data_IF_176413678492
#
_entry.id   IF_176413678492
#
_cell.length_a   1.000
_cell.length_b   1.000
_cell.length_c   1.000
_cell.angle_alpha   90.00
_cell.angle_beta   90.00
_cell.angle_gamma   90.00
#
_symmetry.space_group_name_H-M   'P 1'
#
loop_
_entity.id
_entity.type
_entity.pdbx_description
1 polymer ?
#
# COMPACT_ATOMS: atom_id res chain seq x y z
N UNK A 1 17.54 -33.42 21.63
CA UNK A 1 16.70 -32.19 21.91
C UNK A 1 15.54 -32.06 21.07
N UNK A 2 14.49 -31.92 21.15
CA UNK A 2 13.68 -31.77 20.22
C UNK A 2 13.47 -30.56 19.93
N UNK A 3 13.59 -30.05 18.76
CA UNK A 3 13.38 -28.37 18.10
C UNK A 3 11.42 -28.59 18.18
N UNK A 4 10.98 -28.14 19.40
CA UNK A 4 9.31 -27.71 19.03
C UNK A 4 9.49 -26.36 18.28
N UNK A 5 9.68 -26.64 17.20
CA UNK A 5 9.17 -25.47 16.62
C UNK A 5 7.59 -24.66 16.25
N UNK A 6 7.64 -23.41 17.44
CA UNK A 6 6.07 -22.97 17.23
C UNK A 6 5.62 -22.79 16.62
N UNK A 7 4.37 -23.87 16.17
CA UNK A 7 3.71 -23.94 14.75
C UNK A 7 2.48 -22.65 14.84
N UNK A 8 2.25 -22.37 16.24
CA UNK A 8 1.76 -21.36 16.35
C UNK A 8 1.99 -19.86 15.59
N UNK A 9 3.44 -19.72 15.88
CA UNK A 9 4.00 -18.70 15.18
C UNK A 9 4.38 -18.32 14.13
N UNK A 10 4.62 -19.30 12.86
CA UNK A 10 4.82 -20.03 11.56
C UNK A 10 3.25 -19.59 11.13
N UNK A 11 2.43 -19.80 11.46
CA UNK A 11 1.06 -20.15 11.16
C UNK A 11 0.27 -18.46 11.25
N UNK A 12 0.93 -17.06 12.61
CA UNK A 12 1.04 -16.09 12.83
C UNK A 12 1.49 -15.30 11.50
N UNK A 13 3.31 -15.61 11.31
CA UNK A 13 3.58 -15.39 10.25
C UNK A 13 3.60 -15.17 8.86
N UNK A 14 2.61 -16.43 8.27
CA UNK A 14 2.08 -16.75 7.43
C UNK A 14 0.78 -15.81 7.18
N UNK A 15 -0.70 -15.57 8.11
CA UNK A 15 -1.08 -14.93 7.88
C UNK A 15 -0.88 -13.46 7.94
N UNK A 16 -0.04 -13.05 8.61
CA UNK A 16 0.36 -11.33 8.30
C UNK A 16 0.74 -11.11 7.30
N UNK A 17 1.42 -12.27 6.53
CA UNK A 17 2.42 -11.92 5.11
C UNK A 17 1.56 -11.79 4.20
N UNK A 18 0.59 -12.68 4.13
CA UNK A 18 -0.59 -13.10 3.20
C UNK A 18 -1.27 -11.52 3.60
N UNK A 19 -2.22 -11.40 4.07
CA UNK A 19 -3.13 -10.00 4.78
C UNK A 19 -2.10 -8.88 3.71
N UNK A 20 -1.02 -8.50 4.42
CA UNK A 20 -0.11 -7.45 4.45
C UNK A 20 0.45 -7.28 2.48
N UNK A 21 0.58 -7.96 2.54
CA UNK A 21 0.40 -8.53 0.81
C UNK A 21 -0.71 -8.21 -0.12
N UNK A 22 -1.76 -8.57 0.20
CA UNK A 22 -3.25 -7.86 -0.02
C UNK A 22 -3.30 -6.72 0.16
N UNK A 23 -2.80 -6.23 1.30
CA UNK A 23 -3.10 -4.38 1.30
C UNK A 23 -2.26 -3.78 0.26
N UNK A 24 -0.67 -4.08 0.44
CA UNK A 24 0.28 -3.44 -0.10
C UNK A 24 -0.07 -3.35 -1.76
N UNK A 25 -0.91 -3.89 -2.49
CA UNK A 25 -1.28 -3.97 -3.68
C UNK A 25 -2.86 -3.38 -3.86
N UNK A 26 -3.61 -3.63 -3.27
CA UNK A 26 -4.83 -3.28 -2.95
C UNK A 26 -4.67 -1.67 -2.75
N UNK A 27 -4.24 -1.12 -1.93
CA UNK A 27 -4.50 0.11 -1.95
C UNK A 27 -3.73 0.92 -3.15
N UNK A 28 -2.16 0.82 -3.70
CA UNK A 28 -2.44 1.69 -4.75
C UNK A 28 -3.05 1.46 -6.52
N UNK A 29 -3.73 0.36 -6.37
CA UNK A 29 -4.74 -0.22 -6.89
C UNK A 29 -6.26 1.04 -7.42
N UNK A 30 -6.26 0.50 -5.89
CA UNK A 30 -7.91 1.71 -5.74
C UNK A 30 -7.41 3.39 -5.72
N UNK A 31 -6.18 3.87 -5.16
CA UNK A 31 -5.57 5.16 -5.36
C UNK A 31 -5.55 5.50 -6.98
N UNK A 32 -5.01 4.43 -7.83
CA UNK A 32 -5.12 4.42 -9.47
C UNK A 32 -6.87 4.46 -9.57
N UNK A 33 -7.22 4.02 -9.10
CA UNK A 33 -8.32 4.39 -9.78
C UNK A 33 -9.22 5.46 -9.32
N UNK A 34 -8.93 6.21 -8.24
CA UNK A 34 -9.36 7.36 -7.33
C UNK A 34 -8.66 8.49 -8.25
N UNK A 35 -7.48 8.06 -8.78
CA UNK A 35 -6.43 9.14 -9.85
C UNK A 35 -7.63 9.27 -11.33
N UNK A 36 -8.14 8.14 -11.55
CA UNK A 36 -8.58 7.80 -12.84
C UNK A 36 -10.00 9.31 -12.73
N UNK A 37 -10.72 8.24 -11.34
CA UNK A 37 -12.09 9.28 -11.45
C UNK A 37 -12.29 11.09 -11.14
N UNK A 38 -10.74 11.42 -10.76
CA UNK A 38 -10.73 12.91 -10.68
C UNK A 38 -10.27 13.44 -11.97
N UNK A 39 -9.96 12.72 -13.02
CA UNK A 39 -9.79 13.38 -14.55
C UNK A 39 -10.33 14.51 -15.09
N UNK A 40 -12.03 14.38 -14.23
CA UNK A 40 -12.70 15.93 -14.66
C UNK A 40 -12.48 16.81 -13.47
N UNK A 41 -11.36 17.02 -12.82
CA UNK A 41 -11.22 17.92 -12.31
C UNK A 41 -9.40 18.33 -12.20
N UNK A 42 -8.85 17.58 -13.23
CA UNK A 42 -7.11 17.49 -13.57
C UNK A 42 -6.65 17.22 -14.79
N UNK A 43 -7.49 16.53 -15.57
CA UNK A 43 -7.58 16.55 -16.99
C UNK A 43 -7.33 15.37 -17.39
N UNK A 44 -7.36 14.67 -18.07
CA UNK A 44 -7.08 13.42 -18.32
C UNK A 44 -5.61 13.02 -18.66
N UNK A 45 -4.83 13.99 -19.42
CA UNK A 45 -2.82 13.87 -19.61
C UNK A 45 -2.72 13.92 -17.81
N UNK A 46 -3.08 14.78 -16.71
CA UNK A 46 -2.31 14.76 -15.71
C UNK A 46 -2.78 13.46 -14.94
N UNK A 47 -3.76 12.73 -15.19
CA UNK A 47 -4.76 11.91 -14.63
C UNK A 47 -3.52 10.22 -14.78
N UNK A 48 -3.19 10.76 -16.06
CA UNK A 48 -2.30 9.38 -16.61
C UNK A 48 -0.72 9.50 -16.30
N UNK A 49 -0.56 10.38 -16.41
CA UNK A 49 0.80 11.00 -15.35
C UNK A 49 1.15 10.75 -14.04
N UNK A 50 0.40 10.92 -12.91
CA UNK A 50 -0.02 10.48 -11.94
C UNK A 50 0.23 9.29 -11.84
N UNK A 51 -0.78 8.35 -12.83
CA UNK A 51 -1.00 6.58 -13.21
C UNK A 51 0.02 6.29 -12.73
N UNK A 52 1.20 6.82 -14.20
CA UNK A 52 2.47 6.59 -14.22
C UNK A 52 3.59 6.48 -13.48
N UNK A 53 3.22 7.94 -12.93
CA UNK A 53 4.52 8.17 -11.77
C UNK A 53 4.49 7.07 -10.54
N UNK A 54 2.55 6.71 -9.78
CA UNK A 54 2.23 5.61 -9.00
C UNK A 54 2.87 4.37 -9.57
N UNK A 55 3.11 3.50 -10.86
CA UNK A 55 3.51 2.74 -11.32
C UNK A 55 4.70 2.26 -11.17
N UNK A 56 5.61 3.56 -12.13
CA UNK A 56 6.97 3.16 -11.65
C UNK A 56 7.46 3.71 -10.49
N UNK A 57 7.00 4.05 -9.45
CA UNK A 57 6.92 4.34 -7.77
C UNK A 57 7.05 3.11 -7.05
N UNK A 58 5.79 2.27 -7.57
CA UNK A 58 5.88 1.04 -7.28
C UNK A 58 6.63 -0.05 -7.70
N UNK A 59 7.18 -0.01 -9.15
CA UNK A 59 8.13 -0.75 -9.31
C UNK A 59 9.21 -0.59 -8.87
N UNK A 60 9.70 0.80 -8.93
CA UNK A 60 10.66 0.91 -8.27
C UNK A 60 11.04 0.78 -6.46
N UNK A 61 10.04 1.10 -5.37
CA UNK A 61 10.23 0.41 -4.38
C UNK A 61 10.14 -1.42 -4.19
N UNK A 62 9.38 -1.38 -5.23
CA UNK A 62 9.65 -3.44 -5.71
C UNK A 62 11.11 -4.00 -5.91
N UNK A 63 12.16 -3.21 -6.46
CA UNK A 63 13.07 -3.26 -6.86
C UNK A 63 13.68 -2.95 -5.74
N UNK A 64 13.78 -1.98 -5.17
CA UNK A 64 14.49 -1.36 -4.07
C UNK A 64 14.88 -2.23 -2.46
N UNK A 65 13.65 -2.94 -3.04
CA UNK A 65 13.58 -3.88 -1.86
C UNK A 65 14.24 -5.39 -1.61
N UNK A 66 14.55 -5.49 -3.21
CA UNK A 66 15.74 -6.45 -3.68
C UNK A 66 17.70 -6.02 -3.54
N UNK A 67 17.50 -5.04 -2.87
CA UNK A 67 18.75 -4.32 -2.96
C UNK A 67 19.42 -4.84 -1.58
N UNK A 68 20.52 -5.65 -1.77
CA UNK A 68 21.52 -6.19 -0.72
C UNK A 68 21.40 -5.49 0.63
N UNK A 69 22.04 -4.68 1.24
CA UNK A 69 21.77 -3.98 1.95
C UNK A 69 20.18 -3.99 2.91
N UNK A 70 19.07 -3.52 1.70
CA UNK A 70 18.08 -3.53 2.79
C UNK A 70 17.76 -5.32 3.22
N UNK A 71 17.67 -6.18 2.30
CA UNK A 71 17.60 -7.55 2.28
C UNK A 71 18.39 -8.21 3.19
N UNK A 72 18.87 -7.39 4.01
CA UNK A 72 19.78 -7.88 5.16
C UNK A 72 19.00 -7.16 6.14
N UNK A 73 17.82 -6.65 6.36
CA UNK A 73 16.88 -6.37 7.77
C UNK A 73 15.62 -7.35 7.74
N UNK A 74 15.75 -7.18 8.92
CA UNK A 74 14.40 -7.87 9.37
C UNK A 74 13.54 -7.77 8.16
N UNK A 75 12.64 -8.76 7.88
CA UNK A 75 11.57 -8.75 6.64
C UNK A 75 9.89 -7.52 7.42
N UNK A 76 10.08 -7.99 8.57
CA UNK A 76 8.62 -7.24 9.60
C UNK A 76 9.10 -5.62 9.44
N UNK A 77 10.17 -5.50 9.89
CA UNK A 77 10.46 -3.98 9.73
C UNK A 77 10.82 -3.40 8.44
N UNK A 78 11.34 -3.97 7.83
CA UNK A 78 10.91 -3.40 5.86
C UNK A 78 9.70 -3.44 6.01
N UNK A 79 8.98 -4.65 5.98
CA UNK A 79 7.37 -4.39 5.68
C UNK A 79 6.96 -3.03 6.68
N UNK A 80 6.53 -3.18 7.82
CA UNK A 80 6.79 -2.08 8.63
C UNK A 80 7.39 -0.17 7.91
N UNK A 81 8.45 -0.26 7.35
CA UNK A 81 9.09 0.75 7.29
C UNK A 81 8.20 0.84 5.62
N UNK A 82 8.22 0.03 5.09
CA UNK A 82 7.19 0.24 3.84
C UNK A 82 6.15 0.48 3.79
N UNK A 83 5.25 0.58 4.89
CA UNK A 83 3.86 0.71 4.89
C UNK A 83 3.90 2.12 5.71
N UNK A 84 4.86 2.81 6.55
CA UNK A 84 4.84 4.26 6.97
C UNK A 84 5.61 4.76 5.81
N UNK A 85 6.16 4.63 4.93
CA UNK A 85 6.62 5.36 4.03
C UNK A 85 5.58 5.83 3.02
N UNK A 86 4.89 4.43 2.68
CA UNK A 86 3.53 4.90 1.98
C UNK A 86 2.72 5.63 2.71
N UNK A 87 2.42 5.84 3.75
CA UNK A 87 1.28 6.56 5.02
C UNK A 87 1.44 7.80 4.50
N UNK A 88 2.70 8.33 4.70
CA UNK A 88 3.30 9.63 4.89
C UNK A 88 2.73 9.93 3.34
N UNK A 89 3.57 8.99 2.11
CA UNK A 89 2.84 9.37 0.76
C UNK A 89 1.49 9.94 0.84
N UNK A 90 0.63 8.79 1.15
CA UNK A 90 -0.47 9.09 0.82
C UNK A 90 -1.04 10.16 1.73
N UNK A 91 -0.67 10.63 2.87
CA UNK A 91 -1.11 12.05 3.61
C UNK A 91 -0.36 13.02 2.71
N UNK A 92 0.93 12.84 2.58
CA UNK A 92 1.50 14.51 1.48
C UNK A 92 -0.01 14.42 0.51
N UNK A 93 -0.53 13.56 -0.22
CA UNK A 93 -1.08 13.72 -1.59
C UNK A 93 -2.40 13.61 -1.19
N UNK A 94 -3.09 13.85 0.22
CA UNK A 94 -4.04 14.16 0.94
C UNK A 94 -4.06 15.46 0.95
N UNK A 95 -3.11 15.87 1.84
CA UNK A 95 -2.87 17.65 2.63
C UNK A 95 -2.58 18.26 0.76
N UNK A 96 -2.32 18.24 -0.27
CA UNK A 96 -1.93 18.78 -1.71
C UNK A 96 -3.20 18.92 -2.30
N UNK A 97 -3.96 17.44 -2.28
CA UNK A 97 -5.56 18.16 -2.58
C UNK A 97 -6.48 18.90 -2.13
N UNK A 98 -6.29 18.80 -0.79
CA UNK A 98 -6.93 20.22 0.16
C UNK A 98 -6.29 21.32 0.19
N UNK A 99 -5.14 21.23 0.03
CA UNK A 99 -4.20 22.75 0.43
C UNK A 99 -3.92 23.85 -0.91
N UNK A 100 -4.56 23.22 -2.60
CA UNK A 100 -4.41 23.74 -3.55
C UNK A 100 -3.43 23.59 -4.61
N UNK A 101 -3.21 22.38 -4.85
CA UNK A 101 -2.98 21.50 -6.31
C UNK A 101 -1.10 22.01 -6.23
N UNK A 102 -0.28 21.82 -5.48
CA UNK A 102 0.84 21.79 -5.97
C UNK A 102 1.54 20.48 -6.50
N UNK A 103 1.45 20.76 -7.67
CA UNK A 103 2.17 19.51 -8.52
C UNK A 103 3.46 18.95 -8.22
N UNK A 104 4.31 19.72 -7.66
CA UNK A 104 5.69 18.66 -7.49
C UNK A 104 5.43 18.10 -6.61
N UNK A 105 4.37 18.77 -5.57
CA UNK A 105 4.11 17.98 -4.11
C UNK A 105 3.12 16.51 -4.19
N UNK A 106 2.34 17.01 -5.06
CA UNK A 106 1.52 15.58 -5.29
C UNK A 106 2.13 14.81 -6.02
N UNK A 107 2.80 15.23 -7.18
CA UNK A 107 3.83 14.27 -7.70
C UNK A 107 4.70 13.08 -6.92
N UNK A 108 5.41 14.41 -5.97
CA UNK A 108 6.06 13.71 -4.66
C UNK A 108 5.60 12.64 -3.79
N UNK A 109 4.35 13.11 -3.53
CA UNK A 109 3.28 12.35 -2.55
C UNK A 109 3.17 10.87 -3.12
N UNK A 110 2.56 10.97 -4.64
CA UNK A 110 1.79 9.65 -5.41
C UNK A 110 3.12 8.83 -5.62
N UNK A 111 4.52 8.88 -5.63
CA UNK A 111 5.45 8.63 -5.85
C UNK A 111 6.33 7.96 -4.93
N UNK A 112 6.06 8.15 -3.29
CA UNK A 112 5.97 8.00 -2.32
C UNK A 112 5.33 6.71 -1.84
N UNK A 113 3.81 7.42 -1.90
CA UNK A 113 3.01 6.18 -1.52
C UNK A 113 3.41 5.15 -2.09
N UNK A 114 3.82 4.75 -3.60
CA UNK A 114 3.93 3.88 -4.32
C UNK A 114 5.02 3.37 -4.36
N UNK A 115 5.95 3.94 -3.87
CA UNK A 115 7.32 2.94 -3.72
C UNK A 115 7.18 2.90 -2.17
N UNK A 116 6.68 3.56 -1.19
CA UNK A 116 6.45 2.42 0.17
C UNK A 116 5.56 1.19 -0.16
N UNK A 117 4.64 1.45 -0.81
CA UNK A 117 3.57 0.26 -1.22
C UNK A 117 4.52 -0.78 -1.81
N UNK A 118 5.52 -0.52 -3.00
CA UNK A 118 5.86 -1.23 -3.85
C UNK A 118 6.88 -2.22 -3.15
N UNK A 119 7.97 -1.46 -1.80
CA UNK A 119 8.38 -2.38 -1.12
C UNK A 119 7.83 -3.46 0.21
N UNK A 120 6.51 -3.07 0.55
CA UNK A 120 5.80 -3.56 1.45
C UNK A 120 5.87 -4.86 0.59
N UNK A 121 4.62 -4.58 -0.50
CA UNK A 121 4.46 -5.83 -1.21
C UNK A 121 5.54 -7.29 -1.60
N UNK A 122 6.40 -6.35 -2.04
CA UNK A 122 7.93 -7.35 -2.30
C UNK A 122 8.42 -8.00 -0.99
N UNK A 123 8.40 -7.19 0.32
CA UNK A 123 8.84 -8.00 1.01
C UNK A 123 7.82 -9.28 1.63
N UNK A 124 6.21 -8.47 1.84
CA UNK A 124 5.30 -9.32 2.66
C UNK A 124 5.13 -10.84 1.46
N UNK A 125 5.46 -10.36 -0.14
CA UNK A 125 5.88 -11.69 -0.58
C UNK A 125 6.68 -12.81 -0.64
N UNK A 126 7.88 -11.90 -0.19
CA UNK A 126 9.54 -13.09 -0.31
C UNK A 126 9.45 -13.73 -1.84
N UNK A 127 11.01 -14.14 -1.24
CA UNK A 127 11.40 -14.80 -2.52
C UNK A 127 11.11 -16.30 -2.65
N UNK A 128 10.37 -16.89 -2.43
CA UNK A 128 10.17 -18.47 -2.34
C UNK A 128 8.50 -18.63 -2.15
N UNK A 129 7.64 -17.74 -1.72
CA UNK A 129 6.46 -18.35 -1.46
C UNK A 129 6.07 -18.18 -2.97
N UNK A 130 5.67 -19.74 -3.65
CA UNK A 130 5.02 -19.58 -4.27
C UNK A 130 3.79 -19.25 -4.29
N UNK A 131 3.12 -18.19 -5.06
CA UNK A 131 1.75 -17.61 -4.79
C UNK A 131 0.50 -18.75 -4.67
N UNK A 132 0.39 -19.49 -3.47
CA UNK A 132 -1.12 -20.68 -3.54
C UNK A 132 -2.46 -19.87 -3.52
N UNK A 133 -3.20 -20.64 -4.61
CA UNK A 133 -4.84 -20.56 -4.95
C UNK A 133 -5.33 -19.52 -3.68
N UNK A 134 -4.92 -19.77 -2.65
CA UNK A 134 -5.74 -18.98 -1.66
C UNK A 134 -5.02 -17.58 -1.16
N UNK A 135 -3.61 -17.34 -1.54
CA UNK A 135 -3.76 -16.32 -1.06
C UNK A 135 -3.51 -15.33 -2.34
N UNK A 136 -3.57 -15.57 -4.03
CA UNK A 136 -4.44 -15.25 -5.01
C UNK A 136 -6.03 -14.46 -4.88
N UNK A 137 -6.63 -15.59 -4.16
CA UNK A 137 -8.12 -14.76 -4.35
C UNK A 137 -8.14 -14.48 -2.87
N UNK A 138 -7.28 -14.05 -1.80
CA UNK A 138 -7.53 -13.10 -0.90
C UNK A 138 -6.94 -11.46 -1.29
N UNK A 139 -5.89 -11.38 -2.07
CA UNK A 139 -5.61 -10.55 -2.74
C UNK A 139 -6.28 -9.98 -4.10
N UNK A 140 -6.85 -10.89 -4.90
CA UNK A 140 -8.20 -10.28 -5.37
C UNK A 140 -9.37 -9.76 -4.85
N UNK A 141 -9.71 -10.67 -3.85
CA UNK A 141 -10.78 -10.41 -2.86
C UNK A 141 -11.01 -8.85 -2.36
N UNK A 142 -9.25 -8.56 -1.91
CA UNK A 142 -8.60 -7.22 -1.35
C UNK A 142 -9.11 -5.98 -2.05
N UNK A 143 -8.88 -6.56 -3.50
CA UNK A 143 -8.48 -5.32 -4.42
C UNK A 143 -9.71 -4.88 -4.40
N UNK A 144 -10.61 -5.69 -4.94
CA UNK A 144 -12.11 -5.41 -5.04
C UNK A 144 -12.46 -4.52 -3.96
N UNK A 145 -12.13 -5.33 -2.82
CA UNK A 145 -13.10 -5.08 -1.48
C UNK A 145 -12.38 -3.30 -1.39
N UNK A 146 -11.41 -3.27 -1.26
CA UNK A 146 -10.39 -1.80 -0.99
C UNK A 146 -10.71 -0.72 -2.36
N UNK A 147 -11.23 -1.06 -3.19
CA UNK A 147 -11.08 -0.23 -4.71
C UNK A 147 -12.92 0.19 -4.58
N UNK A 148 -13.80 -0.87 -4.22
CA UNK A 148 -15.42 -0.47 -3.72
C UNK A 148 -15.47 0.25 -3.05
N UNK A 149 -14.45 0.10 -1.85
CA UNK A 149 -15.14 0.74 -0.52
C UNK A 149 -14.45 2.51 -1.02
N UNK A 150 -13.12 2.27 -1.76
CA UNK A 150 -12.89 3.63 -1.79
C UNK A 150 -13.80 4.15 -3.15
N UNK A 151 -14.38 3.99 -3.27
CA UNK A 151 -15.39 4.56 -4.54
C UNK A 151 -16.39 4.64 -4.11
N UNK A 152 -17.14 4.34 -3.30
CA UNK A 152 -18.59 4.43 -2.58
C UNK A 152 -18.38 5.42 -1.93
N UNK A 153 -16.64 5.78 -0.75
CA UNK A 153 -16.25 6.67 -0.03
C UNK A 153 -16.19 8.27 -1.09
N UNK A 154 -15.47 8.16 -2.03
CA UNK A 154 -15.67 9.14 -2.48
C UNK A 154 -16.86 9.58 -3.82
N UNK A 155 -17.85 8.86 -3.92
CA UNK A 155 -18.99 8.89 -4.35
C UNK A 155 -20.27 9.82 -3.42
N UNK A 156 -19.78 8.91 -2.33
CA UNK A 156 -21.24 8.92 -1.25
C UNK A 156 -20.75 10.44 -0.07
N UNK A 157 -19.03 10.13 0.09
CA UNK A 157 -19.01 10.79 1.61
C UNK A 157 -19.43 12.60 1.28
N UNK A 158 -18.84 12.58 0.30
CA UNK A 158 -19.14 14.27 -0.40
C UNK A 158 -18.72 14.40 -1.87
N UNK A 159 -19.55 15.80 -2.38
CA UNK A 159 -19.23 15.99 -3.83
C UNK A 159 -17.72 16.22 -4.07
N UNK A 160 -17.47 16.18 -5.37
CA UNK A 160 -16.09 16.82 -5.71
C UNK A 160 -15.01 16.33 -4.74
N UNK A 161 -14.07 17.08 -4.86
CA UNK A 161 -12.61 17.19 -4.42
C UNK A 161 -12.79 16.36 -2.68
N UNK A 162 -13.55 16.94 -2.00
CA UNK A 162 -13.78 15.98 -0.33
C UNK A 162 -13.99 14.45 -0.54
N UNK A 163 -14.84 14.27 -1.60
CA UNK A 163 -15.10 12.70 -1.55
C UNK A 163 -13.46 12.02 -2.15
N UNK A 164 -12.80 12.45 -2.53
CA UNK A 164 -11.49 12.24 -3.34
C UNK A 164 -10.69 12.34 -1.62
N UNK A 165 -10.70 13.44 -1.28
CA UNK A 165 -9.92 13.42 0.27
C UNK A 165 -9.97 12.67 1.15
N UNK A 166 -11.83 12.21 1.45
CA UNK A 166 -12.03 11.03 2.13
C UNK A 166 -11.48 9.91 2.00
N UNK A 167 -11.65 9.27 0.88
CA UNK A 167 -11.05 8.10 0.07
C UNK A 167 -9.30 8.13 0.17
N UNK A 168 -8.79 9.16 0.20
CA UNK A 168 -7.34 9.09 0.26
C UNK A 168 -7.28 8.95 2.06
N UNK A 169 -8.23 9.41 2.82
CA UNK A 169 -7.72 8.94 4.35
C UNK A 169 -8.13 7.72 4.65
N UNK A 170 -9.07 7.09 4.12
CA UNK A 170 -9.14 5.51 4.20
C UNK A 170 -7.91 4.93 3.65
N UNK A 171 -7.32 5.14 2.17
CA UNK A 171 -6.04 4.59 1.84
C UNK A 171 -4.73 4.91 3.03
N UNK A 172 -4.59 6.01 3.68
CA UNK A 172 -3.99 6.08 4.55
C UNK A 172 -3.99 5.42 6.38
N UNK A 173 -5.72 5.19 6.58
CA UNK A 173 -5.49 4.39 7.84
C UNK A 173 -5.33 2.80 7.41
N UNK A 174 -5.76 2.43 6.37
CA UNK A 174 -5.54 0.99 5.62
C UNK A 174 -3.93 0.91 5.35
N UNK A 175 -3.11 1.45 4.88
CA UNK A 175 -1.90 1.52 5.00
C UNK A 175 -0.90 1.81 6.11
N UNK A 176 -1.62 2.48 7.41
CA UNK A 176 -0.92 2.94 9.30
C UNK A 176 -1.53 0.94 9.49
N UNK A 177 -2.58 0.78 9.31
CA UNK A 177 -3.21 -0.28 9.45
C UNK A 177 -2.14 -1.79 9.65
N UNK A 178 -1.65 -1.65 8.36
CA UNK A 178 -0.39 -2.66 7.70
C UNK A 178 1.00 -2.50 8.61
N UNK A 179 0.82 -1.13 8.69
CA UNK A 179 2.16 -1.13 9.42
C UNK A 179 2.42 -1.36 11.00
N UNK A 180 0.68 -1.36 11.47
CA UNK A 180 0.18 -2.01 13.16
C UNK A 180 0.43 -3.09 13.18
N UNK A 181 0.11 -3.98 12.07
CA UNK A 181 -0.04 -5.52 12.02
C UNK A 181 0.96 -6.27 11.85
N UNK A 182 2.54 -5.18 11.14
CA UNK A 182 3.98 -5.31 10.99
C UNK A 182 4.22 -5.14 12.00
N UNK A 183 3.94 -4.33 13.21
CA UNK A 183 4.81 -4.17 14.27
C UNK A 183 4.00 -5.19 15.31
N UNK A 184 2.82 -5.29 15.56
CA UNK A 184 2.65 -6.68 16.14
C UNK A 184 3.15 -7.92 16.12
N UNK A 185 3.24 -8.36 14.31
CA UNK A 185 3.73 -9.90 14.24
C UNK A 185 5.45 -9.47 14.47
N UNK A 186 5.89 -8.10 14.84
CA UNK A 186 7.48 -8.28 14.96
C UNK A 186 7.86 -8.50 16.85
N UNK A 187 6.40 -8.09 17.31
CA UNK A 187 6.42 -8.24 18.66
C UNK A 187 6.49 -9.71 19.57
N UNK A 188 5.31 -10.44 18.89
CA UNK A 188 4.98 -11.77 19.03
C UNK A 188 5.83 -12.91 18.16
N UNK A 189 7.13 -12.39 17.85
CA UNK A 189 8.17 -12.93 16.92
C UNK A 189 9.44 -12.94 17.96
N UNK A 190 9.28 -11.88 18.73
CA UNK A 190 10.80 -11.72 19.27
C UNK A 190 10.71 -12.42 20.70
#
# INVERSE_FOLDING_TARGET
MSIYVNNGALGAMEHTGTAASALALSVPVAAGALLLKTESLLGIGAALMLLTALALAFLGGAALARWQPLRKRPALAMLRYGFLLAAAGWLLTLLMLFGGHDWPALLAGIALGGLGQGVAYRTAVGEKRALTVAHRLTTVVSIVAVGVAALLVQTYAAPGVRGSCFALALLVDLTLLGALMARVAERDGA
#
